data_IF_036683759053
#
_entry.id   IF_036683759053
#
_cell.length_a   1.000
_cell.length_b   1.000
_cell.length_c   1.000
_cell.angle_alpha   90.00
_cell.angle_beta   90.00
_cell.angle_gamma   90.00
#
_symmetry.space_group_name_H-M   'P 1'
#
loop_
_entity.id
_entity.type
_entity.pdbx_description
1 polymer ?
#
# COMPACT_ATOMS: atom_id res chain seq x y z
N UNK A 1 48.35 -35.47 -10.26
CA UNK A 1 47.29 -36.69 -9.25
C UNK A 1 48.03 -36.53 -7.93
N UNK A 2 47.88 -35.75 -7.18
CA UNK A 2 48.62 -35.38 -5.38
C UNK A 2 47.15 -36.04 -5.01
N UNK A 3 47.04 -36.71 -3.74
CA UNK A 3 45.96 -37.19 -2.98
C UNK A 3 45.52 -36.19 -1.97
N UNK A 4 44.13 -35.53 -2.07
CA UNK A 4 43.47 -34.68 -1.11
C UNK A 4 43.56 -35.17 0.44
N UNK A 5 44.57 -34.82 1.49
CA UNK A 5 44.29 -35.14 3.08
C UNK A 5 43.80 -34.62 3.15
N UNK A 6 42.35 -34.89 3.36
CA UNK A 6 41.05 -34.72 4.62
C UNK A 6 41.82 -33.48 6.08
N UNK A 7 42.08 -32.46 6.15
CA UNK A 7 43.16 -31.56 7.28
C UNK A 7 42.02 -31.58 8.15
N UNK A 8 42.59 -32.15 9.54
CA UNK A 8 41.94 -32.64 10.46
C UNK A 8 41.16 -31.07 11.32
N UNK A 9 40.58 -30.00 10.17
CA UNK A 9 39.84 -28.91 11.09
C UNK A 9 38.48 -29.01 11.62
N UNK A 10 38.07 -30.58 11.21
CA UNK A 10 37.09 -30.00 11.68
C UNK A 10 36.29 -30.73 13.37
N UNK A 11 37.64 -31.28 13.75
CA UNK A 11 37.75 -31.39 15.67
C UNK A 11 38.28 -30.28 15.87
N UNK A 12 38.39 -28.96 15.68
CA UNK A 12 38.87 -28.15 16.57
C UNK A 12 37.76 -27.32 17.92
N UNK A 13 37.93 -28.02 18.82
CA UNK A 13 37.63 -27.38 20.07
C UNK A 13 36.87 -26.09 20.32
N UNK A 14 37.87 -25.28 19.27
CA UNK A 14 37.12 -23.98 19.66
C UNK A 14 36.36 -23.89 18.49
N UNK A 15 35.73 -24.54 17.46
CA UNK A 15 34.62 -24.40 16.51
C UNK A 15 33.46 -24.82 17.31
N UNK A 16 33.81 -25.83 17.78
CA UNK A 16 33.03 -26.74 18.67
C UNK A 16 32.27 -26.34 20.12
N UNK A 17 32.68 -25.30 20.53
CA UNK A 17 32.81 -24.37 21.38
C UNK A 17 32.19 -22.89 20.84
N UNK A 18 32.75 -22.55 19.74
CA UNK A 18 31.70 -21.45 19.18
C UNK A 18 30.51 -21.83 18.56
N UNK A 19 30.28 -22.85 17.82
CA UNK A 19 28.74 -23.85 17.63
C UNK A 19 27.63 -23.45 18.76
N UNK A 20 28.33 -24.05 20.18
CA UNK A 20 27.55 -24.13 21.09
C UNK A 20 27.25 -22.43 22.02
N UNK A 21 27.94 -22.16 21.96
CA UNK A 21 28.06 -20.72 22.18
C UNK A 21 26.66 -19.87 21.35
N UNK A 22 26.40 -20.02 20.53
CA UNK A 22 25.88 -19.70 19.05
C UNK A 22 23.82 -20.03 19.78
N UNK A 23 24.34 -21.60 19.67
CA UNK A 23 23.12 -22.37 19.85
C UNK A 23 22.51 -21.59 21.15
N UNK A 24 23.42 -22.26 22.38
CA UNK A 24 22.80 -21.86 23.76
C UNK A 24 22.23 -19.96 23.53
N UNK A 25 23.19 -19.19 22.65
CA UNK A 25 22.42 -17.79 22.89
C UNK A 25 21.33 -17.35 22.31
N UNK A 26 21.21 -18.23 21.20
CA UNK A 26 20.07 -18.23 20.23
C UNK A 26 18.54 -18.86 20.87
N UNK A 27 19.01 -19.90 21.94
CA UNK A 27 18.00 -20.72 22.46
C UNK A 27 17.55 -19.51 23.84
N UNK A 28 18.23 -18.80 23.98
CA UNK A 28 18.14 -17.89 25.13
C UNK A 28 17.60 -16.56 25.20
N UNK A 29 17.81 -16.00 23.72
CA UNK A 29 17.07 -15.23 23.18
C UNK A 29 15.62 -15.51 22.63
N UNK A 30 15.42 -16.70 22.20
CA UNK A 30 14.13 -17.31 22.14
C UNK A 30 13.31 -17.98 23.59
N UNK A 31 14.10 -18.00 24.47
CA UNK A 31 13.17 -18.65 25.79
C UNK A 31 12.51 -17.51 26.74
N UNK A 32 13.11 -16.22 26.53
CA UNK A 32 12.84 -15.09 27.10
C UNK A 32 13.10 -15.32 28.79
N UNK A 33 14.55 -16.04 28.71
CA UNK A 33 15.01 -16.08 30.54
C UNK A 33 15.15 -14.38 31.00
N UNK A 34 15.21 -13.97 32.40
CA UNK A 34 15.27 -13.17 32.67
C UNK A 34 16.59 -12.27 32.47
N UNK A 35 16.48 -11.19 31.58
CA UNK A 35 17.83 -10.13 31.02
C UNK A 35 18.82 -10.27 32.76
N UNK A 36 18.28 -10.17 33.92
CA UNK A 36 19.47 -9.95 34.55
C UNK A 36 20.39 -11.49 34.96
N UNK A 37 19.47 -13.00 34.54
CA UNK A 37 20.92 -13.94 34.65
C UNK A 37 21.69 -13.97 32.86
N UNK A 38 21.46 -13.30 32.76
CA UNK A 38 22.06 -13.13 31.49
C UNK A 38 23.40 -11.82 31.69
N UNK A 39 23.20 -11.14 32.07
CA UNK A 39 24.10 -9.83 32.83
C UNK A 39 24.86 -10.67 34.01
N UNK A 40 24.38 -11.81 34.72
CA UNK A 40 25.29 -11.78 35.82
C UNK A 40 26.13 -12.78 34.81
N UNK A 41 25.90 -13.99 33.84
CA UNK A 41 27.12 -14.70 33.07
C UNK A 41 27.94 -14.36 32.51
N UNK A 42 27.43 -13.29 31.63
CA UNK A 42 28.19 -12.16 31.00
C UNK A 42 29.61 -11.30 31.67
N UNK A 43 28.82 -11.17 33.23
CA UNK A 43 29.87 -10.30 34.51
C UNK A 43 30.78 -11.10 34.79
N UNK A 44 30.56 -12.41 34.73
CA UNK A 44 31.33 -13.91 35.02
C UNK A 44 32.21 -14.34 34.10
N UNK A 45 32.47 -14.09 33.23
CA UNK A 45 32.95 -14.44 31.36
C UNK A 45 34.91 -13.39 31.44
N UNK A 46 35.34 -13.93 30.53
CA UNK A 46 36.57 -13.62 30.42
C UNK A 46 35.84 -12.43 29.74
N UNK A 47 36.91 -10.98 29.41
CA UNK A 47 36.51 -10.11 28.82
C UNK A 47 36.05 -10.21 27.85
N UNK A 48 36.94 -10.83 27.13
CA UNK A 48 36.93 -11.13 25.25
C UNK A 48 36.29 -12.23 24.94
N UNK A 49 35.31 -12.96 25.91
CA UNK A 49 33.93 -13.07 25.37
C UNK A 49 32.76 -12.38 25.54
N UNK A 50 32.66 -11.34 26.93
CA UNK A 50 31.68 -10.41 26.65
C UNK A 50 31.93 -9.23 25.08
N UNK A 51 33.10 -8.91 25.21
CA UNK A 51 33.40 -7.70 24.50
C UNK A 51 32.94 -8.77 22.77
N UNK A 52 33.29 -10.17 22.31
CA UNK A 52 33.00 -10.78 21.09
C UNK A 52 31.14 -10.66 21.07
N UNK A 53 30.61 -11.00 22.13
CA UNK A 53 28.85 -10.95 22.56
C UNK A 53 28.54 -9.57 22.15
N UNK A 54 29.07 -8.69 22.79
CA UNK A 54 29.12 -7.40 22.53
C UNK A 54 28.73 -7.02 21.06
N UNK A 55 29.78 -7.13 20.44
CA UNK A 55 30.36 -7.15 18.84
C UNK A 55 28.87 -7.76 17.99
N UNK A 56 28.63 -9.46 18.23
CA UNK A 56 28.03 -10.08 17.56
C UNK A 56 26.50 -9.00 17.74
N UNK A 57 25.91 -8.67 19.11
CA UNK A 57 24.86 -7.83 19.26
C UNK A 57 24.60 -6.93 18.65
N UNK A 58 25.87 -5.90 18.58
CA UNK A 58 26.11 -4.38 17.64
C UNK A 58 25.75 -4.83 15.98
N UNK A 59 26.64 -5.83 15.72
CA UNK A 59 26.66 -5.95 13.81
C UNK A 59 25.16 -6.75 14.07
N UNK A 60 24.50 -7.53 14.81
CA UNK A 60 23.20 -7.79 14.44
C UNK A 60 21.93 -6.60 14.45
N UNK A 61 22.51 -6.07 15.25
CA UNK A 61 21.31 -4.49 15.90
C UNK A 61 21.64 -3.96 14.34
N UNK A 62 22.86 -3.55 13.82
CA UNK A 62 23.35 -2.75 12.62
C UNK A 62 22.37 -2.86 11.42
N UNK A 63 23.15 -4.45 11.31
CA UNK A 63 22.44 -5.51 10.21
C UNK A 63 20.70 -5.88 10.08
N UNK A 64 19.78 -5.16 11.29
CA UNK A 64 18.97 -5.53 11.39
C UNK A 64 18.05 -4.09 11.14
N UNK A 65 18.59 -2.69 11.21
CA UNK A 65 18.37 -1.42 11.08
C UNK A 65 18.91 -1.30 9.61
N UNK A 66 19.64 -1.82 9.13
CA UNK A 66 20.00 -1.60 7.62
C UNK A 66 19.20 -2.40 6.72
N UNK A 67 18.61 -3.42 7.08
CA UNK A 67 17.86 -3.90 6.34
C UNK A 67 16.33 -3.77 6.98
N UNK A 68 16.20 -3.06 7.47
CA UNK A 68 14.55 -2.90 7.73
C UNK A 68 13.67 -2.09 6.46
N UNK A 69 13.20 -2.67 5.85
CA UNK A 69 12.67 -1.84 5.16
C UNK A 69 11.99 -0.41 5.51
N UNK A 70 12.21 0.60 4.78
CA UNK A 70 11.74 1.84 5.46
C UNK A 70 10.36 1.99 4.98
N UNK A 71 9.10 3.00 5.96
CA UNK A 71 7.83 2.49 6.20
C UNK A 71 7.86 3.57 5.02
N UNK A 72 6.54 3.09 4.31
CA UNK A 72 5.71 4.23 3.08
C UNK A 72 4.76 4.48 4.39
N UNK A 73 4.46 5.81 4.21
CA UNK A 73 3.64 6.49 4.68
C UNK A 73 2.31 7.42 3.93
N UNK A 74 1.27 7.32 4.50
CA UNK A 74 0.52 8.26 3.68
C UNK A 74 0.26 9.51 4.08
N UNK A 75 0.94 10.82 4.37
CA UNK A 75 0.93 11.67 4.47
C UNK A 75 -0.26 12.58 4.71
N UNK A 76 -1.10 12.52 3.41
CA UNK A 76 -2.52 13.56 3.45
C UNK A 76 -3.17 12.71 1.86
N UNK A 77 -4.48 12.97 1.84
CA UNK A 77 -5.18 12.96 0.89
C UNK A 77 -6.12 14.15 0.46
N UNK A 78 -6.69 13.67 -0.74
CA UNK A 78 -7.94 14.64 -1.12
C UNK A 78 -8.82 13.88 -1.94
N UNK A 79 -10.00 14.21 -1.80
CA UNK A 79 -10.76 13.23 -2.34
C UNK A 79 -11.77 14.18 -3.69
N UNK A 80 -12.20 14.67 -4.84
CA UNK A 80 -13.62 15.18 -5.28
C UNK A 80 -14.48 14.57 -4.93
N UNK A 81 -15.48 15.81 -5.00
CA UNK A 81 -16.28 15.57 -4.73
C UNK A 81 -17.41 16.65 -6.00
N UNK A 82 -17.96 16.01 -6.81
CA UNK A 82 -18.93 16.87 -7.83
C UNK A 82 -19.80 17.85 -7.11
N UNK A 83 -20.10 18.81 -7.70
CA UNK A 83 -21.63 19.42 -7.63
C UNK A 83 -22.78 18.60 -7.52
N UNK A 84 -23.51 19.76 -6.44
CA UNK A 84 -24.93 19.43 -5.71
C UNK A 84 -26.23 18.80 -7.32
N UNK A 85 -25.77 19.30 -8.15
CA UNK A 85 -26.49 19.21 -9.66
C UNK A 85 -26.19 18.16 -10.42
N UNK A 86 -25.10 17.13 -10.24
CA UNK A 86 -25.17 15.83 -10.46
C UNK A 86 -25.20 14.41 -9.24
N UNK A 87 -25.82 14.79 -8.32
CA UNK A 87 -26.25 13.69 -7.33
C UNK A 87 -26.85 13.13 -7.80
N UNK A 88 -27.03 11.83 -7.86
CA UNK A 88 -28.18 10.29 -8.31
C UNK A 88 -28.31 9.96 -7.44
N UNK A 89 -30.06 10.17 -7.44
CA UNK A 89 -30.93 9.42 -6.78
C UNK A 89 -31.54 8.48 -7.12
N UNK A 90 -32.14 7.08 -6.34
CA UNK A 90 -32.78 5.97 -7.27
C UNK A 90 -34.24 6.84 -8.33
N UNK A 91 -34.25 7.84 -8.26
CA UNK A 91 -35.52 8.46 -8.98
C UNK A 91 -34.54 9.19 -10.31
N UNK A 92 -33.28 9.92 -10.37
CA UNK A 92 -33.11 9.98 -11.15
C UNK A 92 -32.62 9.05 -12.11
N UNK A 93 -31.86 8.16 -11.29
CA UNK A 93 -31.49 6.72 -11.92
C UNK A 93 -32.60 6.09 -12.30
N UNK A 94 -33.43 5.93 -12.81
CA UNK A 94 -35.31 5.53 -12.80
C UNK A 94 -35.42 6.59 -13.93
N UNK A 95 -35.08 7.53 -14.09
CA UNK A 95 -35.62 8.57 -15.06
C UNK A 95 -34.65 8.31 -16.12
N UNK A 96 -33.11 8.02 -15.87
CA UNK A 96 -32.48 8.15 -16.92
C UNK A 96 -32.22 6.21 -17.59
N UNK A 97 -32.83 5.44 -16.97
CA UNK A 97 -33.27 4.21 -17.46
C UNK A 97 -34.05 4.19 -18.90
N UNK A 98 -35.25 4.73 -17.85
CA UNK A 98 -37.01 5.18 -18.82
C UNK A 98 -36.47 5.79 -20.35
N UNK A 99 -35.54 6.81 -20.03
CA UNK A 99 -35.33 7.97 -20.98
C UNK A 99 -34.45 7.96 -21.99
N UNK A 100 -33.77 6.16 -21.81
CA UNK A 100 -32.57 6.30 -22.57
C UNK A 100 -33.32 5.05 -23.45
N UNK A 101 -34.50 4.34 -23.28
CA UNK A 101 -35.21 3.36 -24.24
C UNK A 101 -34.98 2.42 -24.55
N UNK A 102 -33.46 1.54 -24.09
CA UNK A 102 -32.52 0.98 -24.33
C UNK A 102 -33.07 -0.52 -23.41
N UNK A 103 -33.54 -0.32 -22.29
CA UNK A 103 -34.05 -1.16 -21.35
C UNK A 103 -35.66 -1.61 -21.60
N UNK A 104 -36.19 -3.09 -21.21
CA UNK A 104 -37.53 -4.20 -21.31
C UNK A 104 -37.24 -3.31 -19.72
N UNK A 105 -39.19 -3.66 -19.72
CA UNK A 105 -39.24 -3.43 -18.27
C UNK A 105 -38.70 -4.33 -17.16
N UNK A 106 -38.84 -5.71 -17.42
CA UNK A 106 -37.86 -6.97 -16.39
C UNK A 106 -36.54 -6.25 -16.89
N UNK A 107 -35.52 -5.46 -17.45
CA UNK A 107 -34.30 -4.92 -17.25
C UNK A 107 -34.51 -3.64 -16.61
N UNK A 108 -35.11 -2.84 -16.32
CA UNK A 108 -35.93 -1.54 -15.52
C UNK A 108 -35.67 -2.59 -13.79
N UNK A 109 -37.15 -3.78 -13.89
CA UNK A 109 -36.98 -4.32 -12.67
C UNK A 109 -35.65 -5.03 -12.31
N UNK A 110 -34.81 -5.16 -12.79
CA UNK A 110 -33.38 -5.97 -11.90
C UNK A 110 -32.75 -4.99 -12.04
N UNK A 111 -32.51 -3.77 -12.77
CA UNK A 111 -31.53 -2.60 -12.72
C UNK A 111 -31.85 -1.38 -10.87
N UNK A 112 -33.76 -1.77 -10.95
CA UNK A 112 -33.86 -1.36 -9.48
C UNK A 112 -33.03 -2.23 -8.41
N UNK A 113 -33.55 -3.50 -8.65
CA UNK A 113 -33.01 -4.80 -7.73
C UNK A 113 -32.07 -4.14 -7.17
N UNK A 114 -30.81 -3.95 -8.35
CA UNK A 114 -29.77 -3.73 -8.14
C UNK A 114 -29.29 -2.54 -7.03
N UNK A 115 -29.54 -1.51 -7.91
CA UNK A 115 -29.43 -0.59 -7.14
C UNK A 115 -30.24 -0.64 -5.57
N UNK A 116 -31.18 -0.94 -5.40
CA UNK A 116 -31.96 -0.63 -4.27
C UNK A 116 -30.89 -1.73 -3.11
N UNK A 117 -30.01 -2.37 -3.52
CA UNK A 117 -28.82 -4.00 -3.00
C UNK A 117 -27.49 -3.37 -3.09
N UNK A 118 -27.15 -2.32 -3.83
CA UNK A 118 -26.07 -1.74 -3.69
C UNK A 118 -25.43 -1.00 -2.81
N UNK A 119 -25.94 -0.57 -1.93
CA UNK A 119 -25.86 0.15 -0.40
C UNK A 119 -25.63 1.47 -0.85
N UNK A 120 -25.53 2.20 -2.76
CA UNK A 120 -25.57 3.02 -2.65
C UNK A 120 -26.20 3.97 -2.02
N UNK A 121 -26.46 5.22 -1.58
CA UNK A 121 -27.23 6.34 -1.24
C UNK A 121 -28.06 7.28 -1.82
N UNK A 122 -28.66 8.24 -1.86
CA UNK A 122 -29.23 9.44 -2.34
C UNK A 122 -27.73 10.66 -2.73
N UNK A 123 -26.67 10.35 -2.20
CA UNK A 123 -25.30 11.28 -2.05
C UNK A 123 -24.70 10.64 -3.25
N UNK A 124 -24.83 9.82 -3.79
CA UNK A 124 -24.13 9.46 -5.03
C UNK A 124 -23.94 10.56 -5.90
N UNK A 125 -22.90 10.20 -7.04
CA UNK A 125 -23.23 11.22 -8.21
C UNK A 125 -22.57 10.44 -9.96
N UNK A 126 -23.44 11.08 -10.32
CA UNK A 126 -23.21 10.35 -11.76
C UNK A 126 -22.59 10.93 -12.31
N UNK A 127 -21.75 11.14 -14.13
CA UNK A 127 -21.32 11.72 -15.06
C UNK A 127 -22.44 12.64 -15.30
N UNK A 128 -21.70 13.60 -16.50
CA UNK A 128 -22.34 14.30 -16.30
C UNK A 128 -23.44 14.12 -17.75
N UNK A 129 -23.27 13.52 -18.13
CA UNK A 129 -23.45 13.18 -20.06
C UNK A 129 -25.32 12.62 -19.08
N UNK A 130 -25.09 12.03 -17.77
CA UNK A 130 -26.90 11.31 -17.12
C UNK A 130 -27.81 12.83 -16.76
N UNK A 131 -27.41 13.73 -16.80
CA UNK A 131 -28.49 14.99 -16.79
C UNK A 131 -28.25 15.71 -17.79
N UNK A 132 -28.01 15.40 -19.22
CA UNK A 132 -27.94 15.60 -20.38
C UNK A 132 -29.35 15.43 -21.47
N UNK A 133 -30.02 16.13 -22.13
CA UNK A 133 -30.73 15.55 -23.16
C UNK A 133 -31.05 14.30 -23.96
N UNK A 134 -29.28 14.60 -24.58
CA UNK A 134 -28.88 13.54 -24.76
C UNK A 134 -28.92 11.86 -24.35
N UNK A 135 -28.61 11.69 -23.34
CA UNK A 135 -28.31 10.84 -22.72
C UNK A 135 -26.99 10.00 -22.85
N UNK A 136 -26.56 10.35 -24.21
CA UNK A 136 -25.79 9.17 -24.23
C UNK A 136 -23.79 9.86 -24.27
N UNK A 137 -23.17 8.44 -23.94
CA UNK A 137 -22.15 8.72 -23.29
C UNK A 137 -21.49 8.61 -24.58
N UNK A 138 -20.07 9.32 -24.04
CA UNK A 138 -19.46 10.04 -25.24
C UNK A 138 -17.62 9.60 -24.62
N UNK A 139 -17.06 9.80 -25.46
CA UNK A 139 -15.36 9.48 -24.77
C UNK A 139 -15.03 11.06 -24.47
N UNK A 140 -15.17 11.98 -25.15
CA UNK A 140 -15.14 12.77 -24.12
C UNK A 140 -15.45 13.57 -22.67
N UNK A 141 -16.74 13.11 -22.86
CA UNK A 141 -17.27 13.03 -21.38
C UNK A 141 -16.47 12.05 -19.95
N UNK A 142 -15.83 11.07 -21.09
CA UNK A 142 -15.11 10.23 -19.38
C UNK A 142 -13.74 10.82 -19.53
N UNK A 143 -12.85 11.64 -20.65
CA UNK A 143 -11.89 12.43 -20.44
C UNK A 143 -12.20 13.94 -19.28
N UNK A 144 -12.90 14.53 -19.85
CA UNK A 144 -13.72 15.44 -18.70
C UNK A 144 -13.84 15.26 -17.43
N UNK A 145 -14.62 14.00 -17.27
CA UNK A 145 -14.62 14.30 -15.72
C UNK A 145 -13.48 13.13 -14.95
N UNK A 146 -12.69 12.96 -16.11
CA UNK A 146 -11.48 12.32 -15.19
C UNK A 146 -10.78 13.54 -14.96
N UNK A 147 -10.69 14.27 -16.19
CA UNK A 147 -9.50 15.23 -15.77
C UNK A 147 -10.52 16.55 -14.85
N UNK A 148 -11.57 16.63 -14.42
CA UNK A 148 -11.81 17.53 -13.00
C UNK A 148 -11.75 16.59 -11.94
N UNK A 149 -11.99 15.35 -12.16
CA UNK A 149 -11.89 14.57 -10.77
C UNK A 149 -10.35 14.47 -10.62
N UNK A 150 -9.44 14.43 -11.34
CA UNK A 150 -7.78 14.38 -11.09
C UNK A 150 -7.38 15.81 -10.60
N UNK A 151 -7.24 16.72 -11.29
CA UNK A 151 -7.06 18.21 -10.83
C UNK A 151 -7.41 18.65 -9.63
N UNK A 152 -8.57 18.17 -9.75
CA UNK A 152 -9.69 18.94 -8.24
C UNK A 152 -9.16 18.51 -7.31
N UNK A 153 -8.77 17.04 -6.91
CA UNK A 153 -8.03 16.41 -6.31
C UNK A 153 -6.58 16.38 -5.59
N UNK A 154 -5.67 16.59 -7.21
CA UNK A 154 -4.79 17.37 -6.57
C UNK A 154 -4.70 18.70 -6.06
N UNK A 155 -5.33 19.18 -6.64
CA UNK A 155 -5.28 20.76 -6.49
C UNK A 155 -5.61 21.56 -4.88
N UNK A 156 -6.59 20.51 -4.06
CA UNK A 156 -7.00 19.80 -3.14
C UNK A 156 -5.61 19.78 -1.89
N UNK A 157 -5.04 18.76 -2.62
CA UNK A 157 -3.79 18.07 -1.80
C UNK A 157 -2.85 18.88 -1.67
N UNK A 158 -2.20 19.34 -2.78
CA UNK A 158 -1.19 20.58 -2.55
C UNK A 158 -1.29 21.30 -1.98
N UNK A 159 -2.40 22.16 -2.17
CA UNK A 159 -2.97 23.27 -0.86
C UNK A 159 -2.77 23.25 0.21
N UNK A 160 -3.59 21.70 0.59
CA UNK A 160 -3.71 21.74 2.13
C UNK A 160 -2.08 20.80 2.48
N UNK A 161 -1.29 20.30 1.96
CA UNK A 161 -0.20 19.57 2.26
C UNK A 161 1.30 20.85 2.02
N UNK A 162 0.90 22.27 0.91
CA UNK A 162 2.09 23.34 0.76
C UNK A 162 3.00 22.66 0.68
N UNK A 163 2.83 20.96 -0.51
CA UNK A 163 3.91 20.38 -1.14
C UNK A 163 3.99 21.04 -2.50
N UNK A 164 5.57 21.67 -3.19
CA UNK A 164 5.84 21.86 -4.50
C UNK A 164 5.88 20.73 -5.10
N UNK A 165 5.13 20.87 -5.93
CA UNK A 165 4.33 19.70 -7.19
C UNK A 165 6.28 19.32 -7.68
N UNK A 166 6.68 20.20 -7.72
CA UNK A 166 8.33 19.53 -8.45
C UNK A 166 9.27 18.61 -6.92
N UNK A 167 8.49 18.65 -6.03
CA UNK A 167 9.21 17.71 -4.68
C UNK A 167 8.84 16.34 -5.05
N UNK A 168 7.48 16.07 -6.36
CA UNK A 168 6.41 14.95 -6.24
C UNK A 168 8.23 14.32 -7.77
N UNK A 169 8.21 12.98 -7.29
CA UNK A 169 9.09 12.19 -8.08
C UNK A 169 8.42 11.22 -8.99
N UNK A 170 7.40 10.97 -8.21
CA UNK A 170 6.46 9.88 -8.85
C UNK A 170 5.25 10.37 -8.81
N UNK A 171 3.89 10.24 -10.00
CA UNK A 171 2.88 10.09 -9.94
C UNK A 171 2.16 8.79 -10.55
N UNK A 172 1.08 8.55 -9.89
CA UNK A 172 0.42 7.22 -10.19
C UNK A 172 -0.93 7.46 -10.56
N UNK A 173 -1.26 7.01 -11.56
CA UNK A 173 -2.69 7.40 -12.23
C UNK A 173 -3.25 5.89 -12.40
N UNK A 174 -4.80 5.50 -11.95
CA UNK A 174 -5.38 4.53 -12.38
C UNK A 174 -6.84 4.81 -12.75
N UNK A 175 -7.10 4.27 -13.46
CA UNK A 175 -8.03 3.89 -14.22
C UNK A 175 -9.05 2.55 -14.49
N UNK A 176 -10.10 2.31 -14.47
CA UNK A 176 -10.88 1.12 -14.39
C UNK A 176 -12.01 1.79 -15.87
N UNK A 177 -12.31 3.19 -15.96
CA UNK A 177 -13.60 3.02 -16.82
C UNK A 177 -13.31 2.83 -18.35
N UNK A 178 -11.94 3.36 -18.19
CA UNK A 178 -11.06 3.54 -19.87
C UNK A 178 -9.95 3.63 -20.08
N UNK A 179 -9.06 4.30 -21.38
CA UNK A 179 -7.49 3.96 -21.34
C UNK A 179 -7.09 5.20 -22.68
N UNK A 180 -7.21 6.39 -22.68
CA UNK A 180 -7.30 7.43 -23.68
C UNK A 180 -5.39 7.03 -24.07
N UNK A 181 -5.69 8.02 -25.47
CA UNK A 181 -4.11 7.85 -26.60
C UNK A 181 -4.57 9.12 -26.31
N UNK A 182 -3.20 10.40 -25.64
CA UNK A 182 -2.42 9.63 -24.99
C UNK A 182 -2.78 9.68 -23.51
N UNK A 183 -2.24 9.34 -22.62
CA UNK A 183 -2.50 8.56 -21.23
C UNK A 183 -2.72 9.68 -20.10
N UNK A 184 -3.98 9.77 -19.45
CA UNK A 184 -3.72 10.42 -18.47
C UNK A 184 -3.10 10.73 -17.43
N UNK A 185 -1.93 10.19 -17.16
CA UNK A 185 -0.53 10.58 -17.22
C UNK A 185 0.37 11.65 -17.84
N UNK A 186 0.01 11.36 -18.86
CA UNK A 186 0.43 12.38 -20.14
C UNK A 186 -0.01 13.42 -20.08
N UNK A 187 -1.29 13.91 -19.70
CA UNK A 187 -2.04 15.38 -19.66
C UNK A 187 -1.63 16.32 -18.59
#
# INVERSE_FOLDING_TARGET
MRPFTLSPAFNSPALLRLSFFFTLLLHTLLSGTPFTYLFRLLSAAPTSVSLSCAWCVLLSLFYFYSTRPRPVLLLNYACFKPESHRRCTLEVSEYFLRRSHSFSAESEAFMRGIYLKSGLGDETYAPKFFFEESCEPNFEYAVDEAREGMFSAIDALLSKTRIDASRIDVVIITSGSFSPSPSLSSS
#
